data_IF_247923085288
#
_entry.id   IF_247923085288
#
_cell.length_a   1.000
_cell.length_b   1.000
_cell.length_c   1.000
_cell.angle_alpha   90.00
_cell.angle_beta   90.00
_cell.angle_gamma   90.00
#
_symmetry.space_group_name_H-M   'P 1'
#
loop_
_entity.id
_entity.type
_entity.pdbx_description
1 polymer ?
#
# COMPACT_ATOMS: atom_id res chain seq x y z
N UNK A 1 24.79 -25.29 -12.06
CA UNK A 1 24.22 -24.75 -10.86
C UNK A 1 23.50 -23.53 -11.57
N UNK A 2 22.35 -23.60 -11.42
CA UNK A 2 21.29 -22.50 -12.28
C UNK A 2 21.15 -21.19 -11.42
N UNK A 3 21.68 -21.47 -10.54
CA UNK A 3 22.02 -19.96 -9.71
C UNK A 3 23.19 -19.54 -8.99
N UNK A 4 23.84 -18.27 -9.02
CA UNK A 4 24.74 -17.91 -8.98
C UNK A 4 24.77 -16.89 -7.83
N UNK A 5 25.95 -16.88 -6.48
CA UNK A 5 25.77 -15.99 -5.71
C UNK A 5 26.86 -14.62 -6.41
N UNK A 6 26.03 -13.32 -6.74
CA UNK A 6 26.60 -12.77 -7.06
C UNK A 6 27.76 -11.66 -6.04
N UNK A 7 26.71 -11.48 -4.82
CA UNK A 7 27.42 -10.84 -3.64
C UNK A 7 26.33 -10.76 -2.49
N UNK A 8 27.10 -11.07 -1.15
CA UNK A 8 25.87 -11.12 -0.16
C UNK A 8 25.63 -9.50 -0.04
N UNK A 9 24.04 -9.47 0.69
CA UNK A 9 23.43 -7.78 0.73
C UNK A 9 24.06 -8.13 2.37
N UNK A 10 24.36 -6.52 2.72
CA UNK A 10 24.27 -5.79 3.96
C UNK A 10 23.04 -6.63 4.75
N UNK A 11 23.17 -6.68 5.95
CA UNK A 11 22.56 -6.99 7.02
C UNK A 11 21.40 -6.11 7.80
N UNK A 12 20.41 -5.33 7.57
CA UNK A 12 19.11 -4.87 7.43
C UNK A 12 19.74 -3.69 9.34
N UNK A 13 20.72 -4.06 10.15
CA UNK A 13 21.29 -3.84 11.31
C UNK A 13 22.12 -2.46 11.01
N UNK A 14 22.93 -2.99 9.78
CA UNK A 14 24.34 -2.54 8.86
C UNK A 14 23.53 -1.60 8.10
N UNK A 15 22.39 -1.82 7.87
CA UNK A 15 21.36 -0.23 6.96
C UNK A 15 21.25 0.43 7.79
N UNK A 16 20.48 -0.20 8.68
CA UNK A 16 19.66 1.24 9.65
C UNK A 16 20.88 1.88 9.91
N UNK A 17 22.51 1.33 10.82
CA UNK A 17 23.04 2.03 11.69
C UNK A 17 24.00 3.07 10.61
N UNK A 18 23.65 2.83 9.20
CA UNK A 18 24.19 3.77 8.08
C UNK A 18 23.50 4.92 7.69
N UNK A 19 21.77 4.68 7.86
CA UNK A 19 21.20 5.81 7.62
C UNK A 19 20.10 5.36 8.45
N UNK A 20 20.21 6.03 10.26
CA UNK A 20 19.69 5.59 11.20
C UNK A 20 18.57 7.07 10.80
N UNK A 21 17.44 6.77 11.79
CA UNK A 21 15.83 7.03 12.06
C UNK A 21 16.41 7.95 13.50
N UNK A 22 16.20 9.06 13.60
CA UNK A 22 16.10 9.91 14.85
C UNK A 22 15.19 9.87 15.45
N UNK A 23 15.63 10.14 17.05
CA UNK A 23 14.69 10.04 17.89
C UNK A 23 13.07 11.10 17.53
N UNK A 24 13.18 12.20 17.13
CA UNK A 24 12.62 13.14 17.11
C UNK A 24 11.62 12.40 15.71
N UNK A 25 12.12 12.10 14.40
CA UNK A 25 11.43 11.06 13.54
C UNK A 25 10.62 9.83 13.92
N UNK A 26 11.26 9.57 14.75
CA UNK A 26 10.63 7.69 15.57
C UNK A 26 9.43 8.07 16.29
N UNK A 27 9.77 9.63 16.79
CA UNK A 27 8.32 9.99 17.59
C UNK A 27 7.45 10.33 16.39
N UNK A 28 7.82 11.42 15.70
CA UNK A 28 6.49 11.49 14.56
C UNK A 28 6.07 10.33 13.94
N UNK A 29 6.83 9.41 13.06
CA UNK A 29 6.55 8.51 12.98
C UNK A 29 4.92 7.81 13.79
N UNK A 30 5.79 7.08 14.95
CA UNK A 30 4.87 6.48 16.33
C UNK A 30 3.34 7.44 16.40
N UNK A 31 3.33 8.39 16.35
CA UNK A 31 2.40 9.33 16.79
C UNK A 31 1.35 9.05 15.36
N UNK A 32 1.81 9.18 14.33
CA UNK A 32 1.49 9.07 13.36
C UNK A 32 0.80 7.74 13.00
N UNK A 33 1.62 6.72 13.82
CA UNK A 33 1.16 5.30 13.34
C UNK A 33 0.09 4.81 14.44
N UNK A 34 0.12 5.68 15.40
CA UNK A 34 -1.01 5.68 16.65
C UNK A 34 -2.40 6.38 15.97
N UNK A 35 -2.39 7.26 15.61
CA UNK A 35 -3.76 7.53 14.61
C UNK A 35 -4.31 7.39 13.95
N UNK A 36 -3.10 6.32 12.72
CA UNK A 36 -3.56 5.29 11.83
C UNK A 36 -4.48 4.29 12.48
N UNK A 37 -3.68 3.54 13.00
CA UNK A 37 -4.36 2.66 14.04
C UNK A 37 -5.76 2.75 14.53
N UNK A 38 -5.92 4.25 15.02
CA UNK A 38 -7.16 4.45 15.96
C UNK A 38 -8.67 4.31 14.98
N UNK A 39 -8.33 4.50 13.05
CA UNK A 39 -9.22 4.05 12.51
C UNK A 39 -9.57 2.90 12.52
N UNK A 40 -9.11 1.91 12.13
CA UNK A 40 -8.76 0.51 12.30
C UNK A 40 -9.35 -0.32 13.51
N UNK A 41 -9.12 0.19 14.17
CA UNK A 41 -9.68 0.30 15.71
C UNK A 41 -11.26 0.47 16.04
N UNK A 42 -11.35 1.48 15.34
CA UNK A 42 -12.55 2.34 15.31
C UNK A 42 -12.81 3.54 16.25
N UNK A 43 -11.72 3.76 16.88
CA UNK A 43 -11.65 4.54 17.96
C UNK A 43 -11.52 6.10 17.13
N UNK A 44 -11.33 6.31 16.28
CA UNK A 44 -11.29 7.82 15.36
C UNK A 44 -12.24 7.16 14.06
N UNK A 45 -13.52 8.25 13.18
CA UNK A 45 -14.07 8.27 12.59
C UNK A 45 -13.63 8.66 11.23
N UNK A 46 -12.03 8.85 11.21
CA UNK A 46 -11.22 9.70 10.13
C UNK A 46 -11.08 8.21 9.01
N UNK A 47 -11.45 9.05 7.93
CA UNK A 47 -11.13 8.43 6.81
C UNK A 47 -9.74 7.93 5.95
N UNK A 48 -8.92 6.98 5.63
CA UNK A 48 -7.80 7.08 5.16
C UNK A 48 -7.56 6.88 4.00
N UNK A 49 -6.82 7.78 3.29
CA UNK A 49 -6.42 7.72 1.76
C UNK A 49 -4.86 7.59 1.36
N UNK A 50 -4.52 6.19 0.85
CA UNK A 50 -3.54 5.60 0.75
C UNK A 50 -3.51 6.12 -1.08
N UNK A 51 -2.11 7.13 -1.06
CA UNK A 51 -2.47 7.64 -2.47
C UNK A 51 -1.16 8.38 -2.79
N UNK A 52 -1.03 7.78 -4.19
CA UNK A 52 0.48 7.97 -4.64
C UNK A 52 0.78 7.63 -6.15
N UNK A 53 1.47 7.34 -6.45
CA UNK A 53 2.43 6.52 -8.11
C UNK A 53 2.18 5.29 -8.10
N UNK A 54 1.65 4.54 -9.14
CA UNK A 54 1.71 3.15 -8.87
C UNK A 54 2.70 2.83 -8.68
N UNK A 55 4.57 2.83 -9.00
CA UNK A 55 5.43 2.55 -8.34
C UNK A 55 6.80 3.96 -8.18
N UNK A 56 6.81 4.23 -7.62
CA UNK A 56 8.21 4.77 -7.32
C UNK A 56 9.51 4.80 -7.95
N UNK A 57 9.66 5.52 -8.64
CA UNK A 57 10.74 5.38 -9.91
C UNK A 57 12.04 6.58 -10.17
N UNK A 58 11.53 7.68 -9.62
CA UNK A 58 12.51 9.09 -9.59
C UNK A 58 12.10 9.69 -8.08
N UNK A 59 13.30 9.52 -7.17
CA UNK A 59 13.07 10.14 -5.80
C UNK A 59 12.52 11.77 -5.94
N UNK A 60 12.46 12.19 -6.99
CA UNK A 60 12.41 13.99 -6.75
C UNK A 60 11.32 14.44 -7.29
N UNK A 61 10.96 13.29 -8.03
CA UNK A 61 9.18 14.24 -8.48
C UNK A 61 8.41 13.10 -7.42
N UNK A 62 8.98 11.52 -6.74
CA UNK A 62 7.89 11.00 -5.88
C UNK A 62 8.32 12.46 -4.49
N UNK A 63 8.97 12.65 -3.87
CA UNK A 63 9.20 13.89 -3.02
C UNK A 63 8.34 15.02 -3.07
N UNK A 64 8.30 16.17 -4.40
CA UNK A 64 7.51 17.01 -4.59
C UNK A 64 5.84 16.09 -4.73
N UNK A 65 5.62 15.21 -5.29
CA UNK A 65 4.25 14.81 -5.34
C UNK A 65 3.83 14.61 -3.36
N UNK A 66 4.69 14.28 -2.34
CA UNK A 66 4.33 14.00 -1.25
C UNK A 66 4.32 15.56 -0.40
N UNK A 67 5.49 16.40 -0.92
CA UNK A 67 4.83 17.72 -0.52
C UNK A 67 3.43 18.45 -1.37
N UNK A 68 3.30 18.40 -1.92
CA UNK A 68 1.39 18.69 -2.42
C UNK A 68 0.71 18.24 -1.59
N UNK A 69 0.95 16.97 -0.94
CA UNK A 69 -0.55 15.87 -0.29
C UNK A 69 0.23 16.66 1.22
N UNK A 70 1.40 16.68 1.35
CA UNK A 70 1.30 17.71 2.79
C UNK A 70 0.96 19.02 2.85
N UNK A 71 0.76 19.73 1.85
CA UNK A 71 -0.32 20.98 1.94
C UNK A 71 -1.88 20.29 1.78
N UNK A 72 -1.83 20.05 1.27
CA UNK A 72 -3.15 19.50 1.13
C UNK A 72 -3.92 18.38 2.32
N UNK A 73 -3.03 17.75 2.92
CA UNK A 73 -3.33 17.31 4.70
C UNK A 73 -3.52 18.44 5.33
N UNK A 74 -3.27 19.37 5.46
CA UNK A 74 -3.74 20.35 6.69
C UNK A 74 -5.17 21.20 6.65
N UNK A 75 -5.63 21.14 5.08
CA UNK A 75 -6.69 21.24 5.11
C UNK A 75 -7.94 20.17 5.13
N UNK A 76 -7.38 18.79 5.27
CA UNK A 76 -8.60 18.18 5.50
C UNK A 76 -8.30 16.80 6.64
N UNK A 77 -6.95 17.60 7.59
CA UNK A 77 -6.68 16.60 8.84
C UNK A 77 -7.91 16.48 9.77
N UNK A 78 -9.02 17.11 9.56
CA UNK A 78 -10.25 16.53 10.70
C UNK A 78 -10.86 15.52 10.48
N UNK A 79 -10.89 15.09 9.18
CA UNK A 79 -11.39 14.09 8.24
C UNK A 79 -10.75 13.01 7.83
N UNK A 80 -9.32 13.56 7.14
CA UNK A 80 -8.57 12.77 6.38
C UNK A 80 -7.56 12.19 6.93
N UNK A 81 -6.89 11.31 6.87
CA UNK A 81 -4.91 10.94 7.48
C UNK A 81 -4.98 10.29 6.06
N UNK A 82 -4.37 10.98 5.29
CA UNK A 82 -3.44 10.90 3.79
C UNK A 82 -2.35 10.04 4.43
N UNK A 83 -1.87 8.77 3.13
CA UNK A 83 -0.60 7.67 3.55
C UNK A 83 0.01 7.69 1.75
N UNK A 84 0.70 8.53 2.07
CA UNK A 84 1.25 8.36 0.70
C UNK A 84 2.02 6.61 0.30
N UNK A 85 1.50 6.35 -0.67
CA UNK A 85 1.65 5.78 -1.24
C UNK A 85 3.53 5.46 -2.27
N UNK A 86 4.35 4.89 -1.95
CA UNK A 86 5.93 4.65 -2.52
C UNK A 86 5.83 3.39 -2.22
N UNK A 87 5.43 2.97 -3.34
CA UNK A 87 6.09 1.90 -3.68
C UNK A 87 7.09 1.17 -4.85
N UNK A 88 8.29 0.76 -3.92
CA UNK A 88 8.98 0.63 -4.05
C UNK A 88 9.86 -0.92 -4.99
N UNK A 89 8.62 -1.68 -4.85
CA UNK A 89 8.71 -3.01 -5.69
C UNK A 89 7.83 -3.08 -6.82
N UNK A 90 7.55 -3.52 -8.14
CA UNK A 90 6.70 -3.91 -8.97
C UNK A 90 6.22 -5.54 -9.14
N UNK A 91 5.81 -6.23 -9.04
CA UNK A 91 5.54 -7.83 -9.36
C UNK A 91 5.37 -7.48 -10.65
N UNK A 92 5.94 -8.46 -11.88
CA UNK A 92 5.90 -8.36 -12.91
C UNK A 92 5.59 -10.51 -12.80
N UNK A 93 4.90 -10.28 -14.05
CA UNK A 93 4.51 -11.82 -14.13
C UNK A 93 4.79 -12.41 -14.87
N UNK A 94 5.58 -11.75 -16.44
CA UNK A 94 6.40 -12.07 -17.12
C UNK A 94 7.76 -11.91 -16.53
N UNK A 95 7.66 -11.27 -15.64
CA UNK A 95 9.39 -10.62 -15.02
C UNK A 95 10.01 -9.77 -16.34
N UNK A 96 9.59 -9.12 -17.43
CA UNK A 96 9.77 -7.86 -18.16
C UNK A 96 9.37 -6.73 -17.23
N UNK A 97 9.76 -5.45 -17.69
CA UNK A 97 9.79 -3.63 -17.33
C UNK A 97 10.10 -3.87 -16.37
N UNK A 98 10.12 -2.53 -15.88
CA UNK A 98 10.87 -1.84 -14.79
C UNK A 98 10.48 -2.97 -13.34
N UNK A 99 11.06 -3.09 -12.88
CA UNK A 99 10.63 -4.21 -11.26
C UNK A 99 11.00 -3.31 -10.12
N UNK A 100 10.24 -1.86 -9.97
CA UNK A 100 10.48 -0.98 -9.22
C UNK A 100 12.00 -0.27 -8.55
N UNK A 101 12.30 0.53 -7.86
CA UNK A 101 13.40 1.06 -7.26
C UNK A 101 13.97 0.39 -6.44
N UNK A 102 13.48 -0.77 -5.41
CA UNK A 102 14.38 -1.94 -4.73
C UNK A 102 15.16 -2.43 -6.04
N UNK A 103 15.44 -3.02 -6.90
CA UNK A 103 15.82 -3.52 -8.33
C UNK A 103 16.41 -2.72 -9.17
N UNK A 104 16.18 -1.77 -9.63
CA UNK A 104 16.48 -0.39 -10.52
C UNK A 104 16.20 0.89 -10.28
N UNK A 105 17.10 1.72 -9.43
CA UNK A 105 17.09 2.41 -8.32
C UNK A 105 17.30 3.80 -9.72
N UNK A 106 17.85 3.40 -10.88
CA UNK A 106 17.61 4.30 -12.03
C UNK A 106 16.82 2.94 -13.20
N UNK A 107 15.94 3.12 -13.65
CA UNK A 107 14.96 2.74 -14.52
C UNK A 107 15.70 2.21 -15.83
N UNK A 108 16.82 2.91 -16.09
CA UNK A 108 17.36 2.72 -17.42
C UNK A 108 18.79 1.52 -17.37
N UNK A 109 19.23 2.13 -16.42
CA UNK A 109 20.21 1.08 -15.98
C UNK A 109 20.19 -0.66 -15.43
N UNK A 110 21.15 -1.38 -15.37
CA UNK A 110 20.81 -2.51 -15.13
C UNK A 110 20.74 -2.77 -13.48
N UNK A 111 19.85 -3.94 -13.08
CA UNK A 111 19.70 -4.05 -11.71
C UNK A 111 20.62 -4.12 -10.59
N UNK A 112 20.59 -3.61 -9.52
CA UNK A 112 21.66 -3.49 -8.25
C UNK A 112 20.85 -3.18 -7.07
N UNK A 113 20.38 -4.52 -6.60
CA UNK A 113 20.10 -4.29 -5.34
C UNK A 113 20.27 -3.92 -3.92
N UNK A 114 22.24 -3.91 -4.18
CA UNK A 114 21.90 -3.23 -2.73
C UNK A 114 22.02 -1.84 -3.03
N UNK A 115 22.26 -1.17 -3.67
CA UNK A 115 21.79 0.35 -4.13
C UNK A 115 20.48 0.48 -4.07
N UNK A 116 19.73 -0.26 -4.66
CA UNK A 116 18.03 -0.17 -4.03
C UNK A 116 17.93 -0.23 -2.96
N UNK A 117 18.24 -1.07 -2.09
CA UNK A 117 18.00 -1.11 -0.69
C UNK A 117 18.62 -0.17 -0.14
N UNK A 118 19.41 1.03 -0.43
CA UNK A 118 19.71 1.90 0.48
C UNK A 118 18.94 3.55 -0.38
N UNK A 119 18.68 3.72 -1.38
CA UNK A 119 17.73 4.43 -2.22
C UNK A 119 16.60 3.83 -1.97
N UNK A 120 16.01 3.15 -1.77
CA UNK A 120 14.46 2.97 -0.92
C UNK A 120 14.31 3.29 0.30
N UNK A 121 15.56 3.28 1.58
CA UNK A 121 15.33 3.55 2.55
C UNK A 121 15.38 5.45 3.00
N UNK A 122 16.29 5.16 1.66
CA UNK A 122 16.67 6.80 1.96
C UNK A 122 15.46 7.59 1.46
N UNK A 123 14.85 7.67 0.42
CA UNK A 123 13.73 8.03 -0.16
C UNK A 123 12.45 8.07 1.18
N UNK A 124 12.24 6.74 1.58
CA UNK A 124 11.32 6.91 2.65
C UNK A 124 11.61 7.54 4.00
N UNK A 125 13.14 7.51 4.22
CA UNK A 125 13.58 8.17 5.28
C UNK A 125 13.20 10.41 4.63
N UNK A 126 13.26 10.74 3.63
CA UNK A 126 13.17 11.94 3.38
C UNK A 126 11.76 12.29 3.16
N UNK A 127 11.17 11.49 2.82
CA UNK A 127 9.03 11.51 3.13
C UNK A 127 9.05 11.37 4.38
N UNK A 128 9.24 10.90 5.73
CA UNK A 128 9.13 11.23 6.92
C UNK A 128 9.83 13.04 7.27
N UNK A 129 10.97 12.74 6.98
CA UNK A 129 11.86 13.79 7.57
C UNK A 129 11.58 15.17 7.07
N UNK A 130 11.10 15.15 5.66
CA UNK A 130 10.83 16.82 5.13
C UNK A 130 8.69 16.52 5.22
N UNK A 131 8.07 15.80 5.88
CA UNK A 131 6.34 15.98 5.58
C UNK A 131 6.10 15.56 6.84
N UNK A 132 6.93 14.50 7.29
CA UNK A 132 6.09 13.38 9.01
C UNK A 132 5.71 12.62 8.26
N UNK A 133 4.94 12.66 6.98
CA UNK A 133 4.40 11.29 7.03
C UNK A 133 5.18 9.65 6.51
N UNK A 134 4.76 8.86 7.39
CA UNK A 134 4.66 7.59 7.18
C UNK A 134 4.45 6.85 5.91
N UNK A 135 4.92 6.52 5.26
CA UNK A 135 4.51 6.09 3.79
C UNK A 135 3.91 4.31 4.13
N UNK A 136 3.06 3.99 2.96
CA UNK A 136 2.86 2.68 2.43
C UNK A 136 3.43 2.55 1.31
N UNK A 137 3.96 1.06 1.43
CA UNK A 137 4.66 0.51 0.47
C UNK A 137 3.95 -1.14 0.46
N UNK A 138 4.49 -1.47 -1.06
CA UNK A 138 3.72 -3.24 -1.16
C UNK A 138 4.98 -4.06 -0.52
N UNK A 139 4.42 -5.21 0.70
CA UNK A 139 5.62 -6.20 0.47
C UNK A 139 5.30 -7.45 0.07
N UNK A 140 6.22 -6.62 -1.24
CA UNK A 140 6.60 -7.64 -2.88
C UNK A 140 7.90 -8.80 -2.06
N UNK A 141 8.51 -9.20 -1.67
CA UNK A 141 9.59 -9.64 -0.70
C UNK A 141 9.55 -9.56 0.99
N UNK A 142 8.83 -10.62 1.31
CA UNK A 142 9.15 -10.78 2.73
C UNK A 142 10.30 -10.28 3.80
N UNK A 143 11.57 -10.68 3.20
CA UNK A 143 12.47 -10.51 3.63
C UNK A 143 13.07 -8.94 3.83
N UNK A 144 12.66 -8.09 2.74
CA UNK A 144 12.90 -6.47 2.30
C UNK A 144 12.58 -5.77 3.30
N UNK A 145 11.44 -6.32 3.80
CA UNK A 145 10.20 -5.60 5.16
C UNK A 145 11.59 -4.82 6.63
N UNK A 146 12.42 -5.85 6.80
CA UNK A 146 13.51 -5.37 7.83
C UNK A 146 14.43 -4.25 7.55
N UNK A 147 14.37 -3.67 6.07
CA UNK A 147 15.07 -2.80 6.08
C UNK A 147 14.33 -1.40 5.74
N UNK A 148 13.13 -1.41 6.49
CA UNK A 148 11.91 -0.41 6.35
C UNK A 148 11.13 -0.51 7.41
N UNK A 149 11.10 -1.84 8.37
CA UNK A 149 10.38 -1.40 9.16
C UNK A 149 9.92 -0.44 10.23
N UNK A 150 11.16 -0.05 10.49
CA UNK A 150 11.11 1.14 11.56
C UNK A 150 10.58 2.74 10.16
N UNK A 151 9.99 2.37 9.23
CA UNK A 151 9.46 3.95 8.72
C UNK A 151 8.16 3.77 8.05
N UNK A 152 7.75 2.24 7.67
CA UNK A 152 6.64 2.15 7.22
C UNK A 152 5.54 2.48 7.97
N UNK A 153 4.31 3.04 7.95
CA UNK A 153 3.48 3.40 8.04
C UNK A 153 2.13 2.67 7.76
N UNK A 154 2.07 1.90 6.72
CA UNK A 154 1.52 0.74 6.04
C UNK A 154 1.62 -0.56 5.16
N UNK A 155 1.54 -1.38 4.88
CA UNK A 155 1.80 -2.50 4.04
C UNK A 155 0.56 -3.15 3.04
N UNK A 156 1.02 -3.21 2.27
CA UNK A 156 0.01 -3.77 1.05
C UNK A 156 0.79 -5.29 0.57
N UNK A 157 0.03 -6.58 1.07
CA UNK A 157 -0.01 -7.99 0.46
C UNK A 157 -0.09 -7.74 -0.74
N UNK A 158 0.01 -8.10 -2.22
CA UNK A 158 -0.09 -8.14 -3.60
C UNK A 158 -1.04 -9.05 -4.05
N UNK A 159 -2.15 -8.94 -4.87
CA UNK A 159 -2.58 -9.96 -5.21
C UNK A 159 -2.55 -11.32 -5.38
N UNK A 160 -0.62 -11.20 -5.83
CA UNK A 160 -0.07 -12.54 -6.36
C UNK A 160 0.73 -13.23 -5.19
N UNK A 161 0.62 -12.54 -4.29
CA UNK A 161 1.71 -12.47 -2.96
C UNK A 161 0.37 -13.46 -1.83
N UNK A 162 -0.66 -12.85 -1.99
CA UNK A 162 -1.82 -12.91 -0.28
C UNK A 162 -1.92 -14.46 -0.52
N UNK A 163 -1.84 -15.39 -1.97
CA UNK A 163 -1.67 -16.83 -0.82
C UNK A 163 -0.57 -17.54 -0.55
N UNK A 164 0.91 -16.92 -0.81
CA UNK A 164 1.89 -17.48 -0.25
C UNK A 164 2.16 -17.27 1.12
N UNK A 165 2.36 -18.32 2.03
CA UNK A 165 2.41 -18.45 3.46
C UNK A 165 3.48 -17.53 4.13
N UNK A 166 4.78 -17.54 3.56
CA UNK A 166 5.84 -16.34 4.17
C UNK A 166 5.05 -15.24 4.44
N UNK A 167 4.31 -14.76 3.33
CA UNK A 167 3.93 -13.13 3.28
C UNK A 167 2.68 -13.09 4.46
N UNK A 168 1.77 -14.65 4.94
CA UNK A 168 0.79 -14.32 6.12
C UNK A 168 1.67 -14.47 7.23
N UNK A 169 2.48 -15.42 7.46
CA UNK A 169 3.83 -15.07 8.48
C UNK A 169 4.48 -14.10 8.74
N UNK A 170 5.03 -13.47 8.03
CA UNK A 170 5.57 -12.24 8.04
C UNK A 170 4.49 -11.16 8.36
N UNK A 171 3.38 -11.37 7.87
CA UNK A 171 2.28 -10.12 8.17
C UNK A 171 1.85 -10.17 9.53
N UNK A 172 1.73 -11.20 10.55
CA UNK A 172 1.47 -11.35 11.70
C UNK A 172 2.83 -10.92 12.52
N UNK A 173 3.70 -10.78 12.20
CA UNK A 173 5.19 -9.68 13.08
C UNK A 173 4.71 -8.70 12.91
N UNK A 174 4.24 -8.00 11.67
CA UNK A 174 4.10 -6.51 11.89
C UNK A 174 3.32 -5.54 12.60
N UNK A 175 4.03 -4.29 13.21
CA UNK A 175 3.37 -3.92 13.98
C UNK A 175 2.43 -2.48 13.45
N UNK A 176 1.98 -2.51 12.04
CA UNK A 176 1.49 -1.89 11.12
C UNK A 176 0.37 -1.96 10.66
N UNK A 177 -0.69 -1.48 9.97
CA UNK A 177 -1.32 -1.98 9.45
C UNK A 177 -1.54 -2.95 8.23
N UNK A 178 -1.79 -4.19 7.64
CA UNK A 178 -1.52 -4.87 7.03
C UNK A 178 -2.60 -4.80 6.43
N UNK A 179 -2.39 -4.83 4.46
CA UNK A 179 -3.66 -4.76 3.70
C UNK A 179 -3.84 -6.03 3.18
N UNK A 180 -4.38 -7.19 2.69
CA UNK A 180 -4.24 -7.77 1.98
C UNK A 180 -5.55 -7.88 0.90
N UNK A 181 -4.97 -7.98 -0.24
CA UNK A 181 -5.57 -7.74 -1.65
C UNK A 181 -6.29 -9.64 -1.40
N UNK A 182 -7.52 -8.93 -2.34
CA UNK A 182 -8.10 -10.29 -2.19
C UNK A 182 -7.39 -10.90 -3.99
N UNK A 183 -6.66 -12.24 -4.53
CA UNK A 183 -6.60 -13.01 -5.41
C UNK A 183 -6.82 -12.20 -7.08
N UNK A 184 -5.55 -12.40 -7.87
CA UNK A 184 -6.00 -12.06 -9.16
C UNK A 184 -7.49 -12.27 -9.75
N UNK A 185 -7.54 -13.56 -9.65
CA UNK A 185 -9.14 -14.31 -9.74
C UNK A 185 -10.20 -14.10 -8.65
N UNK A 186 -9.93 -13.35 -7.72
CA UNK A 186 -11.29 -12.85 -7.06
C UNK A 186 -11.75 -13.23 -5.98
N UNK A 187 -10.84 -14.52 -5.73
CA UNK A 187 -11.40 -15.40 -4.26
C UNK A 187 -11.26 -14.84 -3.31
N UNK A 188 -12.51 -14.20 -2.47
CA UNK A 188 -12.61 -13.31 -1.30
C UNK A 188 -12.03 -14.44 -0.26
N UNK A 189 -12.60 -15.72 0.00
CA UNK A 189 -12.05 -17.12 0.81
C UNK A 189 -10.37 -16.55 1.07
N UNK A 190 -9.87 -16.63 0.04
CA UNK A 190 -8.55 -16.92 0.31
C UNK A 190 -8.05 -15.04 1.06
N UNK A 191 -8.36 -14.29 0.70
CA UNK A 191 -8.19 -12.99 0.80
C UNK A 191 -8.39 -13.01 2.62
N UNK A 192 -9.45 -13.79 2.85
CA UNK A 192 -10.45 -13.72 4.38
C UNK A 192 -9.50 -14.42 4.88
N UNK A 193 -8.93 -15.65 4.93
CA UNK A 193 -7.95 -16.83 5.04
C UNK A 193 -6.57 -15.77 5.50
N UNK A 194 -6.52 -15.56 4.36
CA UNK A 194 -4.64 -14.82 4.65
C UNK A 194 -4.97 -13.22 6.08
N UNK A 195 -6.08 -12.94 6.29
CA UNK A 195 -6.69 -11.73 7.13
C UNK A 195 -6.25 -12.60 8.38
N UNK A 196 -7.28 -14.38 8.51
CA UNK A 196 -7.01 -14.61 9.55
C UNK A 196 -5.81 -15.64 9.96
N UNK A 197 -5.13 -15.72 9.05
CA UNK A 197 -3.64 -16.32 9.58
C UNK A 197 -3.33 -14.92 9.69
N UNK A 198 -2.80 -14.01 9.36
CA UNK A 198 -1.87 -12.91 10.03
C UNK A 198 -2.29 -12.14 10.94
N UNK A 199 -3.78 -12.14 11.91
CA UNK A 199 -3.89 -12.28 12.93
C UNK A 199 -3.79 -12.98 13.92
N UNK A 200 -3.11 -14.23 13.80
CA UNK A 200 -2.51 -15.09 15.06
C UNK A 200 -1.49 -15.38 15.06
N UNK A 201 -0.79 -15.83 16.36
CA UNK A 201 0.57 -16.03 16.41
C UNK A 201 0.87 -16.99 15.72
N UNK A 202 2.07 -17.12 15.16
CA UNK A 202 2.95 -18.05 14.71
C UNK A 202 4.50 -18.26 15.26
N UNK A 203 4.85 -19.30 15.07
CA UNK A 203 6.62 -19.94 14.90
C UNK A 203 7.15 -20.13 13.56
N UNK A 204 7.85 -19.61 12.91
CA UNK A 204 8.15 -19.93 11.33
C UNK A 204 9.60 -19.29 11.38
N UNK A 205 10.32 -19.57 10.08
CA UNK A 205 11.65 -19.63 9.64
C UNK A 205 11.47 -17.72 9.07
N UNK A 206 12.26 -16.97 9.98
CA UNK A 206 12.37 -15.76 9.22
C UNK A 206 14.29 -15.51 8.59
N UNK A 207 14.47 -15.16 8.10
CA UNK A 207 16.10 -14.32 7.93
C UNK A 207 16.78 -15.49 8.87
N UNK A 208 16.83 -16.23 8.11
CA UNK A 208 17.74 -17.63 9.00
C UNK A 208 17.74 -17.84 10.30
N UNK A 209 16.30 -17.27 10.89
CA UNK A 209 16.21 -17.37 12.49
C UNK A 209 15.07 -17.96 12.92
N UNK A 210 14.50 -18.66 13.66
CA UNK A 210 13.50 -18.93 14.66
C UNK A 210 13.07 -17.65 15.35
N UNK A 211 11.34 -17.37 14.34
CA UNK A 211 10.68 -16.24 15.30
C UNK A 211 9.64 -16.80 15.76
N UNK A 212 9.26 -15.54 16.72
CA UNK A 212 7.59 -16.04 17.12
C UNK A 212 7.06 -14.73 16.63
N UNK A 213 5.71 -14.39 16.40
CA UNK A 213 5.11 -13.38 16.08
C UNK A 213 3.68 -13.44 17.12
N UNK A 214 3.17 -12.32 17.40
CA UNK A 214 1.42 -12.16 18.32
C UNK A 214 0.52 -12.22 17.57
N UNK A 215 0.50 -12.30 16.09
CA UNK A 215 -0.45 -11.93 15.71
C UNK A 215 -0.71 -10.20 15.35
N UNK A 216 -1.40 -9.99 13.94
CA UNK A 216 -1.14 -8.60 14.11
C UNK A 216 -2.84 -8.15 13.48
N UNK A 217 -3.31 -7.98 15.16
CA UNK A 217 -4.64 -6.96 14.80
C UNK A 217 -5.37 -6.36 13.93
N UNK A 218 -4.64 -5.66 12.96
CA UNK A 218 -4.58 -4.26 12.33
C UNK A 218 -4.72 -5.41 10.55
N UNK A 219 -4.13 -6.60 10.22
CA UNK A 219 -4.68 -7.43 9.34
C UNK A 219 -6.08 -7.11 8.62
N UNK A 220 -6.44 -6.72 7.65
CA UNK A 220 -7.61 -6.11 6.93
C UNK A 220 -7.61 -6.48 5.45
N UNK A 221 -8.79 -6.31 5.03
CA UNK A 221 -8.90 -6.59 3.46
C UNK A 221 -8.72 -5.11 2.72
N UNK A 222 -8.22 -5.75 1.27
CA UNK A 222 -8.57 -4.73 -0.11
C UNK A 222 -8.59 -5.19 -0.93
N UNK A 223 -10.31 -4.54 -1.50
CA UNK A 223 -10.84 -5.03 -2.73
C UNK A 223 -9.96 -4.63 -3.98
N UNK A 224 -9.79 -4.99 -4.85
CA UNK A 224 -9.22 -4.12 -6.24
C UNK A 224 -9.59 -4.74 -7.65
N UNK A 225 -10.96 -5.29 -7.21
CA UNK A 225 -11.49 -6.42 -8.42
C UNK A 225 -10.77 -7.19 -9.11
N UNK A 226 -11.11 -8.20 -10.13
CA UNK A 226 -10.79 -9.80 -10.24
C UNK A 226 -10.46 -9.41 -11.83
N UNK A 227 -10.07 -10.50 -12.35
CA UNK A 227 -10.02 -10.87 -14.03
C UNK A 227 -10.10 -12.09 -13.44
N UNK A 228 -11.10 -12.32 -14.44
CA UNK A 228 -11.73 -13.92 -15.04
C UNK A 228 -10.92 -14.66 -16.16
N UNK A 229 -10.84 -16.10 -16.00
CA UNK A 229 -10.02 -16.81 -16.91
C UNK A 229 -10.07 -16.35 -18.22
N UNK A 230 -10.95 -16.04 -19.04
CA UNK A 230 -10.88 -15.44 -20.33
C UNK A 230 -10.11 -13.67 -20.11
N UNK A 231 -9.55 -13.21 -19.16
CA UNK A 231 -8.72 -12.32 -18.88
C UNK A 231 -9.27 -10.46 -18.80
N UNK A 232 -11.49 -10.49 -18.87
CA UNK A 232 -11.80 -9.77 -18.34
C UNK A 232 -11.60 -9.42 -16.82
N UNK A 233 -11.92 -8.25 -16.94
CA UNK A 233 -12.20 -7.68 -15.52
C UNK A 233 -12.98 -7.31 -15.39
N UNK A 234 -13.48 -7.53 -13.79
CA UNK A 234 -14.48 -7.02 -12.51
C UNK A 234 -14.17 -6.51 -11.95
N UNK A 235 -15.54 -5.16 -11.16
CA UNK A 235 -14.96 -4.81 -10.37
C UNK A 235 -15.62 -5.27 -9.08
N UNK A 236 -15.16 -4.88 -7.76
CA UNK A 236 -15.53 -5.60 -6.47
C UNK A 236 -16.00 -4.63 -5.60
N UNK A 237 -16.61 -3.48 -5.93
CA UNK A 237 -16.36 -2.17 -5.20
C UNK A 237 -18.55 -1.77 -5.03
N UNK A 238 -19.17 -2.38 -5.98
CA UNK A 238 -20.41 -2.09 -5.75
C UNK A 238 -21.01 -2.28 -4.44
N UNK A 239 -22.04 -1.54 -4.00
CA UNK A 239 -23.02 -1.91 -2.87
C UNK A 239 -23.22 -2.98 -2.41
N UNK A 240 -23.31 -4.27 -3.57
CA UNK A 240 -23.65 -5.54 -2.65
C UNK A 240 -22.17 -6.35 -2.58
N UNK A 241 -21.44 -6.04 -3.24
CA UNK A 241 -19.87 -6.30 -2.96
C UNK A 241 -19.78 -6.06 -1.28
N UNK A 242 -19.60 -4.78 -1.62
CA UNK A 242 -19.16 -4.14 0.28
C UNK A 242 -20.45 -5.10 0.71
N UNK A 243 -21.39 -4.79 1.12
CA UNK A 243 -22.35 -5.86 1.91
C UNK A 243 -22.03 -7.00 2.24
N UNK A 244 -21.66 -7.45 1.10
CA UNK A 244 -21.51 -9.61 1.08
C UNK A 244 -20.50 -9.16 2.10
N UNK A 245 -19.25 -8.36 1.68
CA UNK A 245 -18.05 -8.19 2.75
C UNK A 245 -17.97 -7.99 4.13
N UNK A 246 -18.92 -7.26 4.48
CA UNK A 246 -19.26 -6.84 5.55
C UNK A 246 -20.09 -8.45 6.29
N UNK A 247 -21.12 -9.00 5.73
CA UNK A 247 -21.77 -10.33 6.23
C UNK A 247 -20.46 -10.93 6.10
N UNK A 248 -19.40 -11.00 5.22
CA UNK A 248 -18.61 -12.21 5.73
C UNK A 248 -17.74 -12.16 6.66
N UNK A 249 -17.19 -10.64 7.39
CA UNK A 249 -16.36 -10.15 8.13
C UNK A 249 -17.37 -11.10 9.66
N UNK A 250 -18.82 -10.06 9.71
CA UNK A 250 -19.59 -10.86 10.55
C UNK A 250 -19.50 -12.09 11.47
N UNK A 251 -19.39 -13.16 10.11
CA UNK A 251 -19.59 -14.34 10.38
C UNK A 251 -17.92 -14.98 11.14
N UNK A 252 -17.19 -14.50 11.02
CA UNK A 252 -15.43 -14.43 11.43
C UNK A 252 -15.14 -13.93 12.72
N UNK A 253 -14.33 -14.59 13.57
CA UNK A 253 -13.98 -13.85 15.25
C UNK A 253 -12.70 -13.40 14.46
N UNK A 254 -12.66 -12.08 13.95
CA UNK A 254 -11.83 -11.22 13.54
C UNK A 254 -11.61 -10.04 14.03
N UNK A 255 -10.37 -9.28 14.45
CA UNK A 255 -10.07 -8.13 15.45
C UNK A 255 -10.72 -6.93 14.06
N UNK A 256 -10.60 -5.96 14.49
CA UNK A 256 -10.56 -5.03 14.13
C UNK A 256 -11.47 -5.00 12.12
N UNK A 257 -12.49 -5.43 11.80
CA UNK A 257 -12.93 -5.66 10.80
C UNK A 257 -13.15 -4.45 9.56
N UNK A 258 -12.14 -4.06 8.80
CA UNK A 258 -11.79 -2.67 8.17
C UNK A 258 -11.30 -4.05 6.74
N UNK A 259 -11.72 -2.44 5.48
CA UNK A 259 -11.75 -2.52 4.36
C UNK A 259 -10.89 -1.16 3.44
N UNK A 260 -10.21 -1.56 3.17
CA UNK A 260 -9.63 -0.85 2.06
C UNK A 260 -10.01 -0.62 0.47
N UNK A 261 -11.05 0.28 -0.28
CA UNK A 261 -11.48 -0.44 -1.69
C UNK A 261 -9.82 0.33 -2.40
N UNK A 262 -9.29 -0.54 -3.56
CA UNK A 262 -8.41 -0.40 -4.62
C UNK A 262 -9.02 0.24 -5.28
N UNK A 263 -9.13 1.80 -5.94
CA UNK A 263 -10.01 2.33 -7.02
C UNK A 263 -9.12 2.13 -8.13
N UNK A 264 -8.36 1.62 -8.36
CA UNK A 264 -7.53 1.49 -9.70
C UNK A 264 -7.97 0.01 -10.01
N UNK A 265 -6.79 -0.46 -10.61
CA UNK A 265 -6.31 -2.06 -10.87
C UNK A 265 -7.84 -3.09 -12.05
N UNK A 266 -8.20 -4.00 -11.69
CA UNK A 266 -9.48 -4.47 -11.89
C UNK A 266 -10.68 -3.47 -11.80
N UNK A 267 -10.84 -2.74 -10.76
CA UNK A 267 -12.17 -1.88 -10.30
C UNK A 267 -12.25 -0.89 -11.37
N UNK A 268 -11.46 -0.45 -12.15
CA UNK A 268 -11.08 0.51 -13.21
C UNK A 268 -10.92 0.04 -14.40
N UNK A 269 -10.77 -1.11 -14.68
CA UNK A 269 -10.22 -1.81 -15.68
C UNK A 269 -8.82 -0.97 -16.11
N UNK A 270 -7.58 -0.50 -15.07
CA UNK A 270 -6.74 0.63 -15.39
C UNK A 270 -7.13 1.69 -16.27
N UNK A 271 -8.68 1.94 -16.24
CA UNK A 271 -8.74 3.44 -17.04
C UNK A 271 -8.74 4.65 -15.73
N UNK A 272 -7.21 5.03 -15.75
CA UNK A 272 -7.22 5.96 -14.13
C UNK A 272 -8.03 6.60 -14.05
N UNK A 273 -9.22 7.52 -15.14
CA UNK A 273 -9.98 8.50 -14.32
C UNK A 273 -10.89 8.08 -13.98
N UNK A 274 -11.33 6.91 -14.24
CA UNK A 274 -12.16 6.02 -13.43
C UNK A 274 -12.22 5.83 -11.86
N UNK A 275 -11.24 6.34 -11.21
CA UNK A 275 -10.92 6.46 -9.56
C UNK A 275 -11.63 7.12 -9.49
N UNK A 276 -11.92 8.58 -9.78
CA UNK A 276 -13.09 9.52 -9.27
C UNK A 276 -14.06 8.86 -9.18
N UNK A 277 -14.95 8.75 -10.14
CA UNK A 277 -16.36 8.23 -10.10
C UNK A 277 -16.44 6.94 -9.09
N UNK A 278 -15.58 5.74 -9.41
CA UNK A 278 -15.41 4.72 -7.94
C UNK A 278 -15.16 5.42 -6.87
N UNK A 279 -14.74 6.47 -6.24
CA UNK A 279 -14.39 7.09 -5.07
C UNK A 279 -16.07 7.93 -4.86
N UNK A 280 -16.76 8.20 -5.66
CA UNK A 280 -17.91 8.59 -5.81
C UNK A 280 -18.53 7.46 -4.95
N UNK A 281 -18.83 6.49 -5.66
CA UNK A 281 -20.02 5.79 -5.68
C UNK A 281 -19.67 4.72 -4.10
N UNK A 282 -18.42 4.58 -3.92
CA UNK A 282 -18.33 3.91 -2.33
C UNK A 282 -18.62 5.05 -1.39
N UNK A 283 -18.38 5.88 -1.70
CA UNK A 283 -18.95 7.16 -0.58
C UNK A 283 -20.73 7.00 -0.69
N UNK A 284 -21.50 7.02 -1.45
CA UNK A 284 -22.54 7.13 -1.84
C UNK A 284 -23.03 5.39 -0.77
N UNK A 285 -22.72 4.53 -1.15
CA UNK A 285 -23.02 3.24 -0.98
C UNK A 285 -22.10 3.58 0.65
N UNK A 286 -21.33 4.18 1.32
CA UNK A 286 -21.26 4.74 2.99
C UNK A 286 -22.24 5.07 3.46
N UNK A 287 -22.98 6.48 2.87
CA UNK A 287 -24.56 7.07 3.03
C UNK A 287 -25.42 5.72 3.59
N UNK A 288 -25.51 5.06 2.57
CA UNK A 288 -26.64 4.06 2.61
C UNK A 288 -26.64 2.97 3.66
N UNK A 289 -25.78 2.67 3.97
CA UNK A 289 -25.47 1.55 4.80
C UNK A 289 -24.45 1.94 6.27
N UNK A 290 -24.77 1.40 7.63
CA UNK A 290 -24.21 1.62 8.23
C UNK A 290 -22.79 0.62 8.65
N UNK A 291 -23.22 -0.42 7.98
CA UNK A 291 -22.55 -1.79 7.92
C UNK A 291 -21.02 -1.59 6.96
N UNK A 292 -21.78 -0.74 5.89
CA UNK A 292 -20.54 -0.62 4.61
C UNK A 292 -19.54 0.51 5.36
N UNK A 293 -20.44 1.27 5.86
CA UNK A 293 -20.03 2.85 6.60
C UNK A 293 -18.81 2.36 7.37
N UNK A 294 -19.13 1.17 8.50
CA UNK A 294 -17.96 0.81 9.68
C UNK A 294 -16.87 -0.10 9.32
N UNK A 295 -17.53 -0.96 8.38
CA UNK A 295 -16.34 -1.44 7.75
C UNK A 295 -15.60 -0.55 6.71
N UNK A 296 -15.87 -0.01 5.61
CA UNK A 296 -15.11 1.07 4.55
C UNK A 296 -14.20 1.69 5.27
N UNK A 297 -12.75 1.89 5.68
CA UNK A 297 -11.79 2.73 6.29
C UNK A 297 -11.41 3.81 5.41
N UNK A 298 -11.10 3.24 4.14
CA UNK A 298 -10.17 4.07 3.51
C UNK A 298 -10.33 3.98 1.89
N UNK A 299 -9.47 4.30 0.77
CA UNK A 299 -9.48 4.11 -0.33
C UNK A 299 -7.92 4.11 -1.01
N UNK A 300 -7.65 3.44 -2.07
CA UNK A 300 -6.45 3.16 -2.05
C UNK A 300 -6.53 3.84 -4.07
N UNK A 301 -5.95 5.01 -3.97
CA UNK A 301 -5.88 5.48 -5.31
C UNK A 301 -4.50 5.45 -6.23
N UNK A 302 -4.27 5.06 -7.60
CA UNK A 302 -3.24 5.62 -8.08
C UNK A 302 -3.12 6.95 -8.53
N UNK A 303 -2.30 8.09 -8.08
CA UNK A 303 -1.79 9.27 -8.68
C UNK A 303 -0.51 9.58 -8.74
N UNK A 304 -0.30 10.82 -9.51
CA UNK A 304 1.25 11.27 -9.62
C UNK A 304 1.41 12.65 -10.30
N UNK A 305 2.08 13.46 -9.97
CA UNK A 305 2.24 14.83 -10.79
C UNK A 305 1.26 14.40 -12.66
N UNK A 306 1.64 14.13 -13.23
CA UNK A 306 1.12 13.84 -14.76
C UNK A 306 -0.15 12.81 -14.53
N UNK A 307 -0.73 13.11 -15.77
CA UNK A 307 -1.90 12.39 -16.04
C UNK A 307 -1.18 11.15 -16.85
N UNK A 308 -1.55 10.06 -16.53
CA UNK A 308 -0.97 8.80 -17.97
C UNK A 308 0.06 8.07 -16.92
N UNK A 309 0.23 7.31 -18.30
CA UNK A 309 1.76 6.66 -18.04
C UNK A 309 2.42 7.24 -19.12
N UNK A 310 3.73 6.66 -19.05
CA UNK A 310 4.93 7.26 -20.26
C UNK A 310 5.73 5.88 -20.73
N UNK A 311 6.03 5.85 -21.45
CA UNK A 311 7.53 4.72 -21.58
C UNK A 311 8.32 4.68 -20.82
N UNK A 312 9.37 3.65 -20.20
CA UNK A 312 10.86 4.24 -19.91
C UNK A 312 11.67 4.73 -20.95
N UNK A 313 12.34 6.10 -20.02
CA UNK A 313 13.17 7.03 -21.06
C UNK A 313 12.54 7.94 -22.01
N UNK A 314 11.37 8.28 -21.32
CA UNK A 314 10.38 9.39 -22.09
C UNK A 314 10.62 10.89 -21.41
N UNK A 315 11.04 10.41 -20.16
CA UNK A 315 11.50 10.69 -18.74
C UNK A 315 10.55 12.65 -18.53
N UNK A 316 9.26 12.07 -18.72
CA UNK A 316 8.54 13.20 -18.54
C UNK A 316 7.98 13.06 -17.14
N UNK A 317 8.66 14.38 -16.15
CA UNK A 317 8.80 14.63 -14.89
C UNK A 317 7.18 14.14 -14.03
N UNK A 318 7.24 13.39 -12.72
CA UNK A 318 5.77 12.80 -12.53
C UNK A 318 5.08 12.36 -12.79
N UNK A 319 5.35 11.89 -13.95
CA UNK A 319 4.55 10.93 -15.20
C UNK A 319 4.97 9.40 -15.06
N UNK A 320 3.92 8.19 -14.29
CA UNK A 320 4.22 7.13 -14.09
C UNK A 320 4.87 6.18 -15.21
N UNK A 321 5.93 5.74 -15.01
CA UNK A 321 6.40 4.30 -15.95
C UNK A 321 5.96 3.14 -15.85
N UNK A 322 5.10 2.66 -15.64
CA UNK A 322 4.01 1.66 -14.64
C UNK A 322 2.57 1.96 -15.43
N UNK A 323 1.98 1.29 -14.38
CA UNK A 323 0.14 1.62 -14.91
C UNK A 323 -0.11 3.54 -14.82
N UNK A 324 -1.28 3.56 -15.74
CA UNK A 324 -1.41 4.91 -15.39
C UNK A 324 -1.95 5.80 -14.44
N UNK A 325 -1.42 6.64 -13.47
CA UNK A 325 -1.76 7.57 -12.71
C UNK A 325 -2.97 8.67 -12.72
N UNK A 326 -4.06 8.97 -11.75
CA UNK A 326 -4.08 10.49 -11.67
C UNK A 326 -3.89 11.51 -11.37
N UNK A 327 -3.80 12.56 -12.57
CA UNK A 327 -2.32 13.49 -12.05
C UNK A 327 -3.17 14.42 -11.05
N UNK A 328 -2.38 15.48 -10.47
CA UNK A 328 -2.33 16.05 -9.38
C UNK A 328 -3.46 17.03 -8.96
N UNK A 329 -3.74 17.82 -10.18
CA UNK A 329 -4.97 18.51 -10.17
C UNK A 329 -6.10 17.88 -9.94
N UNK A 330 -6.57 16.86 -10.11
CA UNK A 330 -7.07 15.44 -10.37
C UNK A 330 -7.75 15.15 -8.99
N UNK A 331 -6.22 14.48 -8.20
CA UNK A 331 -6.11 14.01 -7.15
C UNK A 331 -6.46 15.35 -6.37
N UNK A 332 -6.41 16.35 -6.05
CA UNK A 332 -6.63 17.37 -5.49
C UNK A 332 -8.11 18.21 -4.70
N UNK A 333 -8.62 17.90 -6.46
CA UNK A 333 -10.09 18.14 -6.42
C UNK A 333 -11.01 16.96 -5.60
N UNK A 334 -10.07 15.63 -6.25
CA UNK A 334 -10.94 14.13 -5.51
C UNK A 334 -10.71 14.40 -3.90
N UNK A 335 -9.69 15.05 -3.52
CA UNK A 335 -9.30 14.71 -1.94
C UNK A 335 -9.79 15.65 -1.17
N UNK A 336 -10.49 16.78 -1.46
CA UNK A 336 -11.33 17.98 -1.18
C UNK A 336 -12.80 17.47 -1.32
N UNK A 337 -13.22 16.77 -2.78
CA UNK A 337 -14.54 16.16 -2.83
C UNK A 337 -14.57 15.11 -1.46
N UNK A 338 -13.65 14.04 -1.01
CA UNK A 338 -14.09 13.16 -0.46
C UNK A 338 -14.27 13.95 0.87
N UNK A 339 -13.45 14.57 1.09
CA UNK A 339 -13.51 15.68 2.63
C UNK A 339 -14.58 15.99 2.77
N UNK A 340 -15.44 17.12 1.56
CA UNK A 340 -17.03 17.39 1.57
C UNK A 340 -17.69 16.14 1.82
N UNK A 341 -17.38 14.85 1.31
CA UNK A 341 -18.49 14.34 1.71
C UNK A 341 -18.88 13.34 3.38
N UNK A 342 -17.70 13.11 3.86
CA UNK A 342 -17.72 12.96 4.86
C UNK A 342 -18.00 13.66 6.07
#
# INVERSE_FOLDING_TARGET
>A
MAMNIIRELPHPSEIKAAHPLTPDLAKIKNDRDAEIKKVFSGESDKFLLIIGPCSADNEDSVLDYIHRLRRIQDEVKDKIIIIPRIYTGKPRTTGDGYKGMLHQPNPTEMPDLKSGIIAVRNLHMRALAETGFGAADEMLYPENYSYLDDLLAYIAIGARSVENQQHRLVSSGVNIPVGMKNPTGGDISVMMNSITAAQHAHAFIYRGCEVRSDGNPYAHAILRGYVDERGNSYPNYHFEDLYRLAETYSKKELLNPALIVDTNHSNSGKKYLEQVRISNEILHSMRHSNEIRKLVKGLMIESYIEDGAQAIGENIYGKSITDPCLGWEKSEKLILGIADQL
#
